data_IF_288916872716
#
_entry.id   IF_288916872716
#
_cell.length_a   1.000
_cell.length_b   1.000
_cell.length_c   1.000
_cell.angle_alpha   90.00
_cell.angle_beta   90.00
_cell.angle_gamma   90.00
#
_symmetry.space_group_name_H-M   'P 1'
#
loop_
_entity.id
_entity.type
_entity.pdbx_description
1 polymer ?
#
# COMPACT_ATOMS: atom_id res chain seq x y z
N UNK A 1 -7.85 -8.69 -31.70
CA UNK A 1 -8.12 -8.14 -30.88
C UNK A 1 -7.01 -9.01 -30.08
N UNK A 2 -6.02 -8.35 -29.57
CA UNK A 2 -4.96 -8.48 -28.91
C UNK A 2 -5.24 -8.73 -27.69
N UNK A 3 -5.45 -10.30 -26.73
CA UNK A 3 -5.25 -10.38 -25.65
C UNK A 3 -5.03 -9.33 -24.85
N UNK A 4 -5.95 -8.19 -23.62
CA UNK A 4 -5.82 -7.91 -22.82
C UNK A 4 -5.51 -8.37 -21.88
N UNK A 5 -6.04 -9.81 -21.11
CA UNK A 5 -5.57 -10.76 -20.06
C UNK A 5 -4.25 -10.35 -19.43
N UNK A 6 -3.40 -10.53 -19.99
CA UNK A 6 -1.82 -10.38 -19.05
C UNK A 6 -1.86 -8.86 -18.41
N UNK A 7 -2.41 -8.17 -18.68
CA UNK A 7 -2.10 -7.05 -18.30
C UNK A 7 -3.31 -6.15 -16.95
N UNK A 8 -3.92 -6.83 -17.09
CA UNK A 8 -5.06 -7.35 -15.80
C UNK A 8 -4.89 -8.10 -15.04
N UNK A 9 -3.82 -9.42 -15.19
CA UNK A 9 -3.52 -9.87 -14.23
C UNK A 9 -2.15 -9.64 -13.40
N UNK A 10 -1.57 -8.71 -14.38
CA UNK A 10 -0.24 -8.32 -13.36
C UNK A 10 -0.51 -7.25 -12.68
N UNK A 11 -1.78 -6.84 -12.45
CA UNK A 11 -1.96 -5.67 -11.65
C UNK A 11 -2.94 -5.91 -10.42
N UNK A 12 -3.23 -7.22 -10.72
CA UNK A 12 -4.53 -7.44 -9.83
C UNK A 12 -4.27 -7.85 -8.14
N UNK A 13 -3.04 -8.08 -7.60
CA UNK A 13 -2.27 -7.86 -6.67
C UNK A 13 -2.27 -6.15 -6.19
N UNK A 14 -1.98 -5.39 -6.79
CA UNK A 14 -1.23 -3.97 -6.40
C UNK A 14 -2.98 -3.40 -6.50
N UNK A 15 -4.22 -3.49 -7.21
CA UNK A 15 -5.49 -3.65 -6.75
C UNK A 15 -5.73 -4.02 -5.54
N UNK A 16 -5.84 -5.47 -5.08
CA UNK A 16 -6.26 -6.17 -3.76
C UNK A 16 -5.43 -5.47 -2.72
N UNK A 17 -4.31 -5.21 -2.20
CA UNK A 17 -3.45 -4.29 -1.56
C UNK A 17 -4.20 -3.22 -1.22
N UNK A 18 -4.46 -2.35 -2.44
CA UNK A 18 -4.83 -0.78 -2.14
C UNK A 18 -6.50 -1.16 -1.70
N UNK A 19 -7.04 -2.08 -1.68
CA UNK A 19 -8.16 -2.36 -1.59
C UNK A 19 -8.25 -3.04 -0.15
N UNK A 20 -7.41 -3.58 -0.02
CA UNK A 20 -7.23 -4.53 1.46
C UNK A 20 -6.57 -3.22 2.65
N UNK A 21 -5.94 -1.65 2.01
CA UNK A 21 -5.73 -1.07 3.00
C UNK A 21 -7.01 -0.12 2.65
N UNK A 22 -7.69 0.00 2.19
CA UNK A 22 -9.58 1.48 2.39
C UNK A 22 -10.25 0.25 3.24
N UNK A 23 -10.10 -0.66 2.69
CA UNK A 23 -11.15 -1.66 3.95
C UNK A 23 -10.66 -1.94 5.48
N UNK A 24 -9.26 -2.00 5.83
CA UNK A 24 -8.26 -1.89 6.77
C UNK A 24 -9.21 -0.32 7.65
N UNK A 25 -8.88 0.74 6.36
CA UNK A 25 -9.17 2.16 6.91
C UNK A 25 -11.07 2.43 7.63
N UNK A 26 -11.64 1.62 6.43
CA UNK A 26 -13.50 1.36 6.79
C UNK A 26 -13.44 0.56 7.77
N UNK A 27 -12.45 -0.06 8.55
CA UNK A 27 -13.31 -1.20 9.71
C UNK A 27 -12.92 -0.51 11.25
N UNK A 28 -11.57 0.76 10.71
CA UNK A 28 -11.07 1.10 12.05
C UNK A 28 -11.88 2.36 12.04
N UNK A 29 -12.23 2.87 11.05
CA UNK A 29 -13.44 3.74 11.01
C UNK A 29 -14.97 3.39 11.60
N UNK A 30 -15.22 2.15 11.57
CA UNK A 30 -16.87 1.97 11.88
C UNK A 30 -16.68 1.88 13.61
N UNK A 31 -18.31 2.80 13.77
CA UNK A 31 -18.47 2.71 15.42
C UNK A 31 -18.08 1.47 16.49
N UNK A 32 -17.22 1.39 17.27
CA UNK A 32 -16.51 0.63 18.21
C UNK A 32 -15.49 0.83 18.84
N UNK A 33 -14.91 0.75 19.39
CA UNK A 33 -13.51 0.66 19.68
C UNK A 33 -12.29 -0.62 19.39
N UNK A 34 -12.18 -0.66 18.16
CA UNK A 34 -11.79 -1.44 16.92
C UNK A 34 -10.16 -1.85 17.19
N UNK A 35 -9.20 -0.57 17.83
CA UNK A 35 -8.10 -0.66 18.12
C UNK A 35 -7.91 -0.73 19.77
N UNK A 36 -9.48 -0.95 20.93
CA UNK A 36 -9.24 -0.76 22.02
C UNK A 36 -8.58 -2.08 22.22
N UNK A 37 -8.16 -3.00 21.63
CA UNK A 37 -8.01 -4.09 22.27
C UNK A 37 -6.49 -4.41 22.50
N UNK A 38 -5.91 -5.27 23.16
CA UNK A 38 -4.49 -5.16 23.85
C UNK A 38 -3.38 -5.16 22.69
N UNK A 39 -3.64 -5.95 21.96
CA UNK A 39 -2.54 -5.87 20.49
C UNK A 39 -2.70 -4.68 20.15
N UNK A 40 -3.78 -3.94 19.72
CA UNK A 40 -3.36 -2.41 19.02
C UNK A 40 -2.56 -1.30 20.19
N UNK A 41 -1.89 -1.51 21.14
CA UNK A 41 -2.14 -0.66 22.28
C UNK A 41 -1.14 0.68 22.27
N UNK A 42 -0.11 0.13 21.24
CA UNK A 42 1.09 1.28 20.49
C UNK A 42 0.29 2.46 19.37
N UNK A 43 -0.40 1.45 18.61
CA UNK A 43 -1.49 2.58 17.57
C UNK A 43 -2.12 3.51 18.19
N UNK A 44 -3.05 3.44 19.60
CA UNK A 44 -3.91 4.18 20.58
C UNK A 44 -2.48 5.14 21.40
N UNK A 45 -1.75 5.05 21.02
CA UNK A 45 -0.69 6.08 22.08
C UNK A 45 -0.41 6.64 20.91
N UNK A 46 0.34 6.16 19.43
CA UNK A 46 0.81 7.37 19.05
C UNK A 46 -0.26 8.28 18.15
N UNK A 47 -1.15 8.22 18.08
CA UNK A 47 -2.77 8.51 17.36
C UNK A 47 -4.16 8.02 17.53
N UNK A 48 -4.94 8.59 17.65
CA UNK A 48 -6.71 8.35 17.85
C UNK A 48 -6.73 7.58 16.35
N UNK A 49 -7.86 6.40 16.76
CA UNK A 49 -8.25 5.53 15.40
C UNK A 49 -9.15 6.55 14.25
N UNK A 50 -9.27 7.94 14.04
CA UNK A 50 -9.94 8.66 13.18
C UNK A 50 -8.40 8.69 12.37
N UNK A 51 -7.16 8.83 12.80
CA UNK A 51 -6.49 9.42 12.23
C UNK A 51 -5.63 7.87 11.59
N UNK A 52 -5.42 6.80 12.11
CA UNK A 52 -5.32 5.74 11.71
C UNK A 52 -6.20 4.88 10.00
N UNK A 53 -7.63 5.54 10.21
CA UNK A 53 -8.65 5.18 9.22
C UNK A 53 -8.09 6.00 8.42
N UNK A 54 -8.21 7.31 8.22
CA UNK A 54 -7.86 8.54 7.62
C UNK A 54 -6.59 8.47 6.78
N UNK A 55 -5.73 7.77 7.34
CA UNK A 55 -4.17 7.70 6.45
C UNK A 55 -4.63 6.23 5.90
N UNK A 56 -4.97 5.32 6.23
CA UNK A 56 -4.97 4.21 5.43
C UNK A 56 -5.77 4.40 4.52
N UNK A 57 -7.11 5.07 4.53
CA UNK A 57 -8.07 5.31 3.90
C UNK A 57 -7.38 6.19 2.32
N UNK A 58 -6.29 7.31 3.04
CA UNK A 58 -5.71 8.16 2.11
C UNK A 58 -4.57 7.69 1.52
N UNK A 59 -3.70 6.43 1.81
CA UNK A 59 -3.05 6.11 0.87
C UNK A 59 -3.32 5.50 0.33
N UNK A 60 -4.17 3.94 0.46
CA UNK A 60 -5.46 3.24 -0.63
C UNK A 60 -6.05 3.76 -1.62
N UNK A 61 -6.27 5.18 -1.27
CA UNK A 61 -7.57 5.76 -2.25
C UNK A 61 -5.86 6.55 -3.29
N UNK A 62 -5.01 7.20 -3.12
CA UNK A 62 -3.96 7.60 -3.84
C UNK A 62 -3.47 6.74 -4.37
N UNK A 63 -3.08 5.40 -4.62
CA UNK A 63 -2.54 4.16 -4.69
C UNK A 63 -3.76 3.61 -6.02
N UNK A 64 -5.39 3.70 -5.58
CA UNK A 64 -5.81 3.12 -6.62
C UNK A 64 -5.93 4.04 -7.47
N UNK A 65 -6.43 5.34 -7.36
CA UNK A 65 -5.42 6.85 -8.76
C UNK A 65 -4.81 6.48 -9.15
N UNK A 66 -3.70 6.13 -8.72
CA UNK A 66 -2.65 5.52 -9.39
C UNK A 66 -2.42 4.97 -10.25
N UNK A 67 -3.11 3.59 -10.10
CA UNK A 67 -3.45 2.69 -10.81
C UNK A 67 -4.12 2.76 -11.84
N UNK A 68 -5.26 3.38 -11.44
CA UNK A 68 -6.81 3.88 -13.01
C UNK A 68 -5.44 4.48 -13.77
N UNK A 69 -5.04 5.69 -13.24
CA UNK A 69 -4.11 6.70 -14.09
C UNK A 69 -3.67 6.04 -15.04
N UNK A 70 -2.29 5.16 -14.55
CA UNK A 70 -1.63 4.33 -15.39
C UNK A 70 -2.02 3.31 -16.56
N UNK A 71 -3.43 2.66 -16.00
CA UNK A 71 -3.74 1.86 -16.75
C UNK A 71 -4.97 2.42 -17.60
N UNK A 72 -5.46 3.89 -17.69
CA UNK A 72 -6.50 4.20 -18.72
C UNK A 72 -5.76 5.26 -19.60
N UNK A 73 -5.46 5.99 -18.88
CA UNK A 73 -4.28 7.91 -19.69
C UNK A 73 -3.33 7.96 -19.84
N UNK A 74 -2.49 7.89 -18.80
CA UNK A 74 -0.66 8.45 -19.37
C UNK A 74 0.01 6.83 -18.13
N UNK A 75 0.42 6.98 -19.28
CA UNK A 75 1.24 5.47 -18.51
C UNK A 75 2.41 6.32 -17.48
N UNK A 76 1.97 6.17 -16.65
CA UNK A 76 2.86 6.48 -15.30
C UNK A 76 4.18 5.99 -14.21
N UNK A 77 4.88 5.13 -14.42
CA UNK A 77 5.18 3.85 -14.12
C UNK A 77 5.77 4.10 -12.43
N UNK A 78 6.49 5.50 -12.31
CA UNK A 78 7.01 6.22 -11.04
C UNK A 78 5.99 6.33 -10.54
N UNK A 79 5.16 7.15 -10.44
CA UNK A 79 3.70 7.45 -9.95
C UNK A 79 3.35 5.85 -9.37
N UNK A 80 3.03 4.86 -9.85
CA UNK A 80 3.01 3.44 -9.62
C UNK A 80 4.01 2.96 -8.49
N UNK A 81 4.97 3.08 -8.57
CA UNK A 81 6.13 3.10 -7.57
C UNK A 81 6.34 3.55 -6.15
N UNK A 82 5.90 5.10 -6.95
CA UNK A 82 5.55 5.67 -5.13
C UNK A 82 4.11 5.29 -4.26
N UNK A 83 3.31 5.00 -5.61
CA UNK A 83 2.48 4.76 -4.84
C UNK A 83 2.72 3.20 -3.58
N UNK A 84 3.32 2.12 -4.55
CA UNK A 84 3.17 1.08 -3.37
C UNK A 84 4.49 1.36 -2.59
N UNK A 85 5.26 1.99 -2.87
CA UNK A 85 6.23 2.23 -1.82
C UNK A 85 5.78 3.21 -0.26
N UNK A 86 4.65 3.88 -0.32
CA UNK A 86 3.79 3.99 1.01
C UNK A 86 2.92 2.83 0.95
N UNK A 87 2.63 2.11 0.24
CA UNK A 87 1.82 1.15 0.68
C UNK A 87 2.78 0.04 1.26
N UNK A 88 4.60 0.08 1.14
CA UNK A 88 5.00 -0.87 1.82
C UNK A 88 5.68 -0.31 3.33
N UNK A 89 5.47 1.38 2.89
CA UNK A 89 5.66 1.70 4.46
C UNK A 89 4.69 1.24 5.53
N UNK A 90 3.18 1.60 5.10
CA UNK A 90 2.27 1.60 5.92
C UNK A 90 2.06 0.01 6.93
N UNK A 91 2.40 -1.43 5.73
CA UNK A 91 2.25 -2.69 6.06
C UNK A 91 3.40 -2.76 7.06
N UNK A 92 4.43 -2.55 6.38
CA UNK A 92 5.76 -2.93 7.46
C UNK A 92 5.53 -1.69 9.35
N UNK A 93 4.87 -0.85 8.61
CA UNK A 93 4.75 0.25 10.03
C UNK A 93 3.31 -0.22 10.69
N UNK A 94 2.41 -1.03 10.26
CA UNK A 94 1.47 -1.94 11.32
C UNK A 94 2.36 -3.11 11.50
N UNK A 95 2.92 -3.96 11.20
CA UNK A 95 3.63 -5.16 11.17
C UNK A 95 4.57 -4.51 12.51
N UNK A 96 5.16 -3.82 12.40
CA UNK A 96 5.97 -3.23 13.71
C UNK A 96 5.35 -3.02 14.32
N UNK A 97 4.34 -1.51 14.89
CA UNK A 97 3.52 -1.34 16.07
C UNK A 97 2.58 -2.61 16.83
N UNK A 98 2.49 -3.54 15.77
CA UNK A 98 1.65 -4.74 16.45
C UNK A 98 2.47 -5.46 17.56
N UNK A 99 3.47 -5.59 16.35
CA UNK A 99 4.54 -6.80 16.78
C UNK A 99 5.26 -6.25 18.71
N UNK A 100 5.40 -5.10 18.46
CA UNK A 100 6.18 -4.11 19.31
C UNK A 100 4.95 -3.54 20.96
N UNK A 101 3.62 -3.79 20.28
CA UNK A 101 2.66 -3.16 21.39
C UNK A 101 1.96 -4.88 22.03
N UNK A 102 2.30 -5.90 21.13
CA UNK A 102 1.84 -7.14 21.45
C UNK A 102 2.40 -7.62 23.33
N UNK A 103 1.42 -8.17 23.91
CA UNK A 103 1.33 -8.44 25.53
C UNK A 103 2.85 -9.72 25.23
N UNK A 104 3.43 -9.92 26.46
CA UNK A 104 4.00 -10.98 26.52
C UNK A 104 3.56 -12.50 26.65
N UNK A 105 4.39 -13.42 25.49
CA UNK A 105 3.85 -14.41 25.87
C UNK A 105 2.91 -14.64 25.08
N UNK A 106 2.15 -13.57 23.65
CA UNK A 106 1.11 -13.66 22.95
C UNK A 106 1.62 -13.16 21.10
N UNK A 107 1.16 -13.92 20.59
CA UNK A 107 2.00 -14.19 19.02
C UNK A 107 0.38 -13.58 18.07
N UNK A 108 0.97 -11.97 18.07
CA UNK A 108 0.08 -11.00 17.56
C UNK A 108 -0.52 -11.84 15.32
N UNK A 109 -1.53 -11.63 16.05
CA UNK A 109 -1.61 -12.17 13.87
C UNK A 109 -1.19 -11.32 13.03
N UNK A 110 -0.93 -10.16 13.01
CA UNK A 110 -0.05 -9.07 12.44
C UNK A 110 0.99 -9.47 11.84
N UNK A 111 1.62 -10.39 12.49
CA UNK A 111 3.03 -11.25 12.35
C UNK A 111 3.12 -11.97 10.40
N UNK A 112 1.52 -12.52 10.82
CA UNK A 112 1.28 -13.75 10.03
C UNK A 112 0.79 -12.84 8.52
N UNK A 113 -0.07 -12.27 8.31
CA UNK A 113 -0.15 -11.32 7.20
C UNK A 113 0.21 -9.81 6.83
N UNK A 114 0.73 -9.20 7.83
CA UNK A 114 1.33 -7.98 7.17
C UNK A 114 2.63 -7.78 6.61
N UNK A 115 3.74 -8.44 6.96
CA UNK A 115 4.91 -9.20 6.24
C UNK A 115 4.77 -9.72 4.74
N UNK A 116 3.96 -10.67 4.55
CA UNK A 116 3.09 -11.06 3.31
C UNK A 116 2.51 -9.97 2.42
N UNK A 117 1.91 -8.83 2.91
CA UNK A 117 1.55 -7.50 2.42
C UNK A 117 2.58 -7.04 2.07
N UNK A 118 3.80 -6.76 2.72
CA UNK A 118 4.89 -5.59 2.70
C UNK A 118 5.36 -6.27 1.76
N UNK A 119 5.93 -8.11 1.59
CA UNK A 119 6.74 -8.61 0.52
C UNK A 119 5.94 -8.15 -1.16
N UNK A 120 4.75 -8.34 -0.73
CA UNK A 120 3.78 -8.11 -2.56
C UNK A 120 3.80 -6.44 -2.98
N UNK A 121 4.38 -5.49 -1.85
CA UNK A 121 4.49 -4.13 -2.22
C UNK A 121 5.58 -3.72 -2.58
N UNK A 122 6.61 -4.67 -2.23
CA UNK A 122 7.69 -4.38 -2.41
C UNK A 122 8.34 -4.86 -3.68
N UNK A 123 7.61 -6.13 -4.22
CA UNK A 123 7.54 -6.66 -5.39
C UNK A 123 6.54 -5.45 -6.46
N UNK A 124 5.75 -4.82 -6.06
CA UNK A 124 5.09 -4.27 -6.96
C UNK A 124 6.06 -2.66 -7.00
N UNK A 125 6.48 -1.81 -5.76
CA UNK A 125 7.68 -1.08 -6.17
C UNK A 125 8.62 -1.38 -7.42
N UNK A 126 9.24 -2.31 -7.18
CA UNK A 126 10.17 -3.35 -7.75
C UNK A 126 9.86 -3.34 -9.29
N UNK A 127 8.61 -3.60 -9.82
CA UNK A 127 8.46 -3.66 -11.03
C UNK A 127 8.18 -2.29 -11.78
N UNK A 128 7.26 -1.67 -10.58
CA UNK A 128 7.10 -0.30 -11.08
C UNK A 128 8.30 1.00 -11.52
N UNK A 129 9.42 0.64 -10.41
CA UNK A 129 10.97 1.29 -10.71
C UNK A 129 11.34 0.39 -12.22
N UNK A 130 11.27 -0.65 -12.21
CA UNK A 130 11.94 -1.48 -13.60
C UNK A 130 11.23 -1.26 -14.63
N UNK A 131 9.55 -0.91 -14.41
CA UNK A 131 8.83 -0.69 -15.81
C UNK A 131 8.95 0.98 -16.52
N UNK A 132 9.69 1.94 -15.58
CA UNK A 132 10.08 3.55 -15.12
C UNK A 132 11.34 3.54 -15.82
N UNK A 133 12.32 2.66 -15.25
CA UNK A 133 13.54 2.91 -16.02
C UNK A 133 13.24 2.52 -17.96
N UNK A 134 13.11 1.19 -17.98
CA UNK A 134 12.75 0.49 -19.53
C UNK A 134 12.05 1.54 -20.20
N UNK A 135 10.80 2.20 -19.91
CA UNK A 135 9.92 3.55 -20.67
C UNK A 135 11.06 4.38 -20.86
N UNK A 136 12.39 4.70 -20.34
CA UNK A 136 12.92 5.78 -20.45
C UNK A 136 12.86 7.20 -19.51
N UNK A 137 11.53 7.21 -19.05
CA UNK A 137 11.06 8.61 -18.48
C UNK A 137 12.01 9.23 -17.84
N UNK A 138 13.04 8.41 -17.07
CA UNK A 138 14.17 9.50 -16.01
C UNK A 138 14.97 9.58 -17.53
N UNK A 139 14.95 9.12 -18.57
CA UNK A 139 15.95 10.26 -19.67
C UNK A 139 15.46 11.06 -20.80
N UNK A 140 14.35 10.88 -20.90
CA UNK A 140 13.71 11.77 -21.74
C UNK A 140 13.48 13.61 -20.81
N UNK A 141 13.29 13.13 -19.83
CA UNK A 141 12.92 14.13 -18.73
C UNK A 141 14.59 15.20 -18.75
N UNK A 142 15.88 15.19 -19.71
CA UNK A 142 17.27 15.48 -19.58
C UNK A 142 17.49 15.90 -21.20
N UNK A 143 16.08 15.84 -21.78
CA UNK A 143 16.26 15.93 -23.40
C UNK A 143 15.75 17.12 -23.44
N UNK A 144 14.26 17.72 -22.76
CA UNK A 144 13.34 18.63 -22.84
C UNK A 144 13.81 20.28 -22.33
N UNK A 145 14.91 19.69 -21.21
CA UNK A 145 15.80 20.99 -20.93
C UNK A 145 16.92 21.46 -21.19
N UNK A 146 16.80 21.03 -21.98
CA UNK A 146 18.56 21.73 -22.97
C UNK A 146 17.90 22.38 -24.46
#
# INVERSE_FOLDING_TARGET
MPDRSPYIQARMTEWLLASLMISWGIAVALPGETLGLSGFRLLVLIAPEPVWAAVSIAIGAMRMTALWINGRWRRSPLLRAGGAAWGLGWWLGLWWLLWAGADPGTTPSALAFYPVLAVFEAHSVVRGAGDSYRSGALGRWRITSG
#
